data_IF_563653855083
#
_entry.id   IF_563653855083
#
_cell.length_a   1.000
_cell.length_b   1.000
_cell.length_c   1.000
_cell.angle_alpha   90.00
_cell.angle_beta   90.00
_cell.angle_gamma   90.00
#
_symmetry.space_group_name_H-M   'P 1'
#
loop_
_entity.id
_entity.type
_entity.pdbx_description
1 polymer ?
#
# COMPACT_ATOMS: atom_id res chain seq x y z
N UNK A 1 -1.54 -32.75 -9.67
CA UNK A 1 -1.05 -31.40 -10.23
C UNK A 1 -1.83 -30.22 -9.50
N UNK A 2 -1.58 -29.49 -8.01
CA UNK A 2 -0.24 -28.73 -7.89
C UNK A 2 -0.38 -27.31 -8.77
N UNK A 3 -0.98 -26.21 -8.55
CA UNK A 3 -0.67 -25.51 -7.24
C UNK A 3 -1.57 -24.35 -7.56
N UNK A 4 -2.74 -24.03 -6.34
CA UNK A 4 -3.66 -22.67 -6.57
C UNK A 4 -3.22 -22.32 -5.20
N UNK A 5 -2.10 -21.27 -5.45
CA UNK A 5 -2.16 -20.43 -4.24
C UNK A 5 -2.92 -19.86 -3.59
N UNK A 6 -2.47 -19.89 -2.23
CA UNK A 6 -2.92 -19.24 -0.58
C UNK A 6 -3.45 -18.06 -0.83
N UNK A 7 -4.18 -17.52 -1.05
CA UNK A 7 -5.17 -15.88 -0.97
C UNK A 7 -4.89 -16.10 0.29
N UNK A 8 -3.63 -15.07 0.76
CA UNK A 8 -3.53 -14.51 2.13
C UNK A 8 -4.55 -14.18 3.36
N UNK A 9 -4.89 -14.93 4.32
CA UNK A 9 -6.07 -14.83 5.36
C UNK A 9 -4.88 -13.58 5.78
N UNK A 10 -5.71 -12.45 5.44
CA UNK A 10 -4.98 -11.65 6.38
C UNK A 10 -6.10 -10.59 7.35
N UNK A 11 -6.04 -11.49 8.52
CA UNK A 11 -6.68 -10.88 9.69
C UNK A 11 -5.95 -9.79 10.10
N UNK A 12 -6.79 -8.81 10.13
CA UNK A 12 -6.68 -7.36 11.06
C UNK A 12 -7.06 -7.14 11.94
N UNK A 13 -7.49 -7.57 13.06
CA UNK A 13 -8.52 -7.17 14.43
C UNK A 13 -8.56 -5.31 14.25
N UNK A 14 -9.79 -4.94 14.77
CA UNK A 14 -9.58 -3.83 14.61
C UNK A 14 -9.41 -3.19 16.40
N UNK A 15 -8.92 -2.13 16.02
CA UNK A 15 -7.92 -1.45 17.60
C UNK A 15 -7.63 0.15 17.24
N UNK A 16 -8.60 0.71 17.24
CA UNK A 16 -8.49 2.49 17.41
C UNK A 16 -7.75 2.37 19.23
N UNK A 17 -6.80 2.51 19.31
CA UNK A 17 -5.72 3.22 20.33
C UNK A 17 -4.44 3.67 19.72
N UNK A 18 -4.01 5.47 20.39
CA UNK A 18 -2.31 5.61 20.51
C UNK A 18 -1.82 6.15 21.89
N UNK A 19 -1.23 6.59 22.29
CA UNK A 19 0.07 6.48 21.18
C UNK A 19 1.44 5.42 21.55
N UNK A 20 1.60 4.11 21.08
CA UNK A 20 3.14 4.42 20.70
C UNK A 20 3.03 3.11 19.84
N UNK A 21 2.06 2.00 19.82
CA UNK A 21 1.63 1.27 18.54
C UNK A 21 1.30 1.98 17.04
N UNK A 22 1.38 3.36 17.39
CA UNK A 22 1.23 3.85 16.10
C UNK A 22 2.02 4.07 14.89
N UNK A 23 3.29 3.80 15.09
CA UNK A 23 4.10 3.79 14.51
C UNK A 23 4.50 2.76 13.38
N UNK A 24 4.57 1.63 14.36
CA UNK A 24 3.85 0.19 13.59
C UNK A 24 3.21 0.18 12.93
N UNK A 25 1.54 0.47 13.31
CA UNK A 25 0.87 0.02 12.52
C UNK A 25 1.05 1.34 11.24
N UNK A 26 1.92 1.85 10.92
CA UNK A 26 1.93 3.11 9.99
C UNK A 26 2.90 2.24 8.69
N UNK A 27 4.17 1.87 9.38
CA UNK A 27 5.49 1.10 8.60
C UNK A 27 4.64 -0.07 8.40
N UNK A 28 4.04 -1.05 8.99
CA UNK A 28 3.24 -2.35 8.02
C UNK A 28 2.12 -1.37 7.30
N UNK A 29 1.30 -1.01 7.35
CA UNK A 29 0.61 -0.32 6.34
C UNK A 29 1.16 0.30 5.51
N UNK A 30 1.89 0.72 5.24
CA UNK A 30 3.66 1.13 4.08
C UNK A 30 3.50 -0.40 3.06
N UNK A 31 4.42 -1.27 3.97
CA UNK A 31 4.41 -2.16 3.74
C UNK A 31 3.62 -2.94 2.83
N UNK A 32 2.41 -3.76 3.39
CA UNK A 32 0.91 -3.63 2.94
C UNK A 32 0.67 -3.41 1.37
N UNK A 33 1.19 -1.53 1.37
CA UNK A 33 0.44 -1.25 0.03
C UNK A 33 1.48 -1.37 -0.78
N UNK A 34 2.84 -1.46 -0.26
CA UNK A 34 4.10 -1.91 -1.38
C UNK A 34 3.84 -3.45 -1.88
N UNK A 35 3.51 -4.36 -0.87
CA UNK A 35 3.33 -5.98 -0.97
C UNK A 35 2.18 -5.79 -2.41
N UNK A 36 1.22 -5.53 -1.55
CA UNK A 36 -0.03 -5.30 -2.92
C UNK A 36 0.38 -4.59 -4.00
N UNK A 37 0.71 -3.84 -4.33
CA UNK A 37 1.28 -2.71 -5.47
C UNK A 37 2.31 -3.72 -6.55
N UNK A 38 3.48 -4.70 -5.81
CA UNK A 38 3.92 -5.82 -5.99
C UNK A 38 3.25 -6.85 -6.89
N UNK A 39 2.33 -7.50 -5.84
CA UNK A 39 2.07 -8.52 -6.54
C UNK A 39 0.98 -8.26 -7.53
N UNK A 40 0.50 -6.88 -7.65
CA UNK A 40 -0.41 -6.87 -8.74
C UNK A 40 0.35 -5.82 -10.31
N UNK A 41 1.46 -5.87 -9.98
CA UNK A 41 2.59 -5.17 -11.63
C UNK A 41 1.80 -3.78 -11.95
N UNK A 42 1.20 -3.74 -11.76
CA UNK A 42 0.38 -2.45 -12.25
C UNK A 42 0.06 -1.23 -11.84
N UNK A 43 -0.61 -0.24 -12.88
CA UNK A 43 -1.10 1.02 -11.99
C UNK A 43 -2.15 0.49 -11.27
N UNK A 44 -2.23 0.89 -10.01
CA UNK A 44 -3.67 0.34 -9.23
C UNK A 44 -4.23 1.77 -8.78
N UNK A 45 -5.72 1.82 -9.03
CA UNK A 45 -6.47 3.07 -8.14
C UNK A 45 -6.23 3.21 -6.76
N UNK A 46 -6.04 4.34 -6.17
CA UNK A 46 -6.00 4.53 -5.04
C UNK A 46 -7.22 4.01 -4.07
N UNK A 47 -8.39 4.50 -4.63
CA UNK A 47 -9.55 4.27 -4.00
C UNK A 47 -9.74 2.22 -4.08
N UNK A 48 -9.00 1.35 -5.15
CA UNK A 48 -8.69 0.08 -5.13
C UNK A 48 -7.93 -0.86 -4.30
N UNK A 49 -6.21 -0.15 -3.89
CA UNK A 49 -5.41 0.07 -3.38
C UNK A 49 -5.83 0.40 -1.60
N UNK A 50 -6.86 0.88 -1.55
CA UNK A 50 -7.21 1.36 -0.23
C UNK A 50 -7.99 0.14 0.35
N UNK A 51 -9.14 -0.50 -0.58
CA UNK A 51 -9.87 -2.13 -0.38
C UNK A 51 -9.03 -2.85 -0.12
N UNK A 52 -7.88 -3.53 -1.24
CA UNK A 52 -6.72 -4.16 -0.94
C UNK A 52 -6.11 -4.64 0.25
N UNK A 53 -5.53 -2.94 0.77
CA UNK A 53 -5.30 -3.33 2.32
C UNK A 53 -5.43 -2.92 3.74
N UNK A 54 -7.15 -3.45 3.17
CA UNK A 54 -8.07 -3.15 4.29
C UNK A 54 -7.65 -1.54 5.30
N UNK A 55 -7.37 -0.58 4.96
CA UNK A 55 -6.95 0.16 5.29
C UNK A 55 -7.92 2.05 5.08
N UNK A 56 -8.29 2.12 6.48
CA UNK A 56 -8.88 3.91 6.46
C UNK A 56 -8.74 4.64 5.35
N UNK A 57 -10.37 4.64 4.17
CA UNK A 57 -9.50 5.64 2.78
C UNK A 57 -8.69 6.93 3.40
N UNK A 58 -8.99 7.49 4.01
CA UNK A 58 -8.15 8.47 4.64
C UNK A 58 -6.81 8.51 5.27
N UNK A 59 -6.67 7.62 5.39
CA UNK A 59 -4.89 6.76 5.79
C UNK A 59 -4.33 6.26 4.73
N UNK A 60 -5.10 5.61 3.63
CA UNK A 60 -4.34 5.04 2.45
C UNK A 60 -3.88 6.72 2.14
N UNK A 61 -4.62 7.09 1.73
CA UNK A 61 -4.75 8.61 0.91
C UNK A 61 -3.39 9.42 1.45
N UNK A 62 -3.07 9.29 2.37
CA UNK A 62 -1.80 10.10 3.34
C UNK A 62 -0.51 9.44 3.00
N UNK A 63 -0.83 7.84 3.22
CA UNK A 63 0.11 7.04 3.12
C UNK A 63 0.75 7.51 1.78
N UNK A 64 0.13 7.63 0.57
CA UNK A 64 -0.03 7.32 -0.65
C UNK A 64 1.30 8.30 -0.92
N UNK A 65 0.24 9.50 -0.43
CA UNK A 65 0.87 10.95 -0.75
C UNK A 65 2.64 10.86 0.09
N UNK A 66 2.42 10.68 0.95
CA UNK A 66 4.05 10.67 1.33
C UNK A 66 4.73 9.74 0.99
N UNK A 67 4.73 8.65 0.63
CA UNK A 67 5.25 7.94 -0.67
C UNK A 67 5.14 8.39 -1.87
N UNK A 68 4.30 9.05 -2.64
CA UNK A 68 4.79 9.57 -3.76
C UNK A 68 5.75 10.84 -3.53
N UNK A 69 5.56 11.48 -2.36
CA UNK A 69 6.04 12.75 -2.16
C UNK A 69 7.79 12.22 -2.03
N UNK A 70 8.35 11.15 -1.39
CA UNK A 70 9.15 10.51 -1.13
C UNK A 70 9.62 10.02 -2.83
N UNK A 71 9.51 9.95 -3.95
CA UNK A 71 9.57 9.55 -5.03
C UNK A 71 9.69 7.93 -4.65
N UNK A 72 8.65 7.35 -3.84
CA UNK A 72 8.66 6.07 -3.99
C UNK A 72 7.38 5.48 -4.64
N UNK A 73 6.63 5.98 -5.15
CA UNK A 73 5.61 5.81 -5.75
C UNK A 73 5.54 6.70 -6.80
N UNK A 74 4.65 6.81 -8.01
CA UNK A 74 4.19 8.05 -9.26
C UNK A 74 2.77 7.72 -9.47
N UNK A 75 2.50 9.61 -9.72
CA UNK A 75 0.80 8.83 -10.08
C UNK A 75 0.72 9.01 -11.49
N UNK A 76 -0.63 8.09 -11.91
CA UNK A 76 -0.40 8.49 -13.57
C UNK A 76 -1.24 9.87 -14.13
N UNK A 77 -0.68 10.09 -15.39
CA UNK A 77 -1.37 11.40 -15.69
C UNK A 77 -2.86 11.33 -14.92
N UNK A 78 -3.85 10.48 -14.84
CA UNK A 78 -5.10 10.91 -14.74
C UNK A 78 -5.18 11.33 -13.03
N UNK A 79 -3.93 11.42 -12.48
CA UNK A 79 -4.09 11.48 -10.99
C UNK A 79 -4.68 10.58 -10.31
N UNK A 80 -5.11 9.29 -10.28
CA UNK A 80 -6.04 8.55 -9.83
C UNK A 80 -5.75 6.92 -9.57
N UNK A 81 -4.53 6.55 -10.05
CA UNK A 81 -3.93 5.71 -10.19
C UNK A 81 -2.25 5.68 -9.45
N UNK A 82 -1.45 4.57 -9.01
CA UNK A 82 -0.55 5.20 -8.70
C UNK A 82 0.32 3.41 -8.97
N UNK A 83 1.56 3.80 -9.38
CA UNK A 83 2.73 2.93 -9.49
C UNK A 83 4.10 3.31 -8.93
N UNK A 84 5.13 2.03 -9.03
CA UNK A 84 6.03 2.40 -8.08
C UNK A 84 6.86 3.36 -9.15
N UNK A 85 7.64 4.07 -8.45
CA UNK A 85 8.42 5.50 -8.67
C UNK A 85 9.64 5.02 -9.47
N UNK A 86 10.66 5.95 -10.08
CA UNK A 86 11.92 5.56 -10.66
C UNK A 86 12.70 5.46 -9.63
N UNK A 87 12.08 5.89 -8.34
CA UNK A 87 13.49 5.70 -7.36
C UNK A 87 13.98 4.50 -6.35
N UNK A 88 12.50 4.00 -6.74
CA UNK A 88 12.78 2.40 -6.39
C UNK A 88 13.70 1.62 -7.14
N UNK A 89 13.83 1.47 -8.69
CA UNK A 89 14.89 1.04 -8.95
C UNK A 89 16.27 1.42 -8.53
N UNK A 90 16.31 2.41 -8.03
CA UNK A 90 17.51 3.12 -7.44
C UNK A 90 18.25 1.80 -5.67
N UNK A 91 17.51 1.69 -5.68
CA UNK A 91 17.34 0.88 -3.96
C UNK A 91 18.00 -0.75 -4.53
N UNK A 92 17.76 -1.04 -5.88
CA UNK A 92 17.72 -2.22 -6.00
C UNK A 92 19.57 -2.66 -6.30
#
# INVERSE_FOLDING_TARGET
>A
MQDGETLAEWQTGTDEEKPANSREKGLNRVLHILDFLHATQRAIGIGELAKGVNAPRSTTYTLVRELVDAGLLELTGDGNRVYFGKKLYLYG
#
